data_IF_234693812683
#
_entry.id   IF_234693812683
#
_cell.length_a   1.000
_cell.length_b   1.000
_cell.length_c   1.000
_cell.angle_alpha   90.00
_cell.angle_beta   90.00
_cell.angle_gamma   90.00
#
_symmetry.space_group_name_H-M   'P 1'
#
loop_
_entity.id
_entity.type
_entity.pdbx_description
1 polymer ?
#
# COMPACT_ATOMS: atom_id res chain seq x y z
N UNK A 1 41.47 -3.63 4.40
CA UNK A 1 40.38 -3.07 4.39
C UNK A 1 39.42 -3.44 4.69
N UNK A 2 38.51 -3.24 5.63
CA UNK A 2 37.66 -2.88 6.50
C UNK A 2 36.04 -3.67 5.40
N UNK A 3 35.82 -4.68 5.27
CA UNK A 3 34.39 -4.96 4.18
C UNK A 3 33.64 -4.37 5.34
N UNK A 4 32.96 -2.93 5.20
CA UNK A 4 31.50 -2.68 5.60
C UNK A 4 30.74 -3.36 5.89
N UNK A 5 30.29 -4.27 6.41
CA UNK A 5 28.92 -5.07 6.58
C UNK A 5 27.37 -4.03 6.50
N UNK A 6 27.37 -3.40 5.76
CA UNK A 6 25.75 -2.85 5.64
C UNK A 6 24.56 -3.89 5.96
N UNK A 7 24.48 -4.56 6.98
CA UNK A 7 22.88 -5.16 7.75
C UNK A 7 22.09 -3.70 6.95
N UNK A 8 21.78 -4.17 5.98
CA UNK A 8 20.31 -3.07 5.19
C UNK A 8 18.90 -3.74 6.26
N UNK A 9 18.64 -3.02 7.06
CA UNK A 9 17.23 -3.67 7.48
C UNK A 9 16.36 -2.69 6.97
N UNK A 10 15.69 -3.75 6.25
CA UNK A 10 14.56 -3.96 5.50
C UNK A 10 13.20 -3.29 6.35
N UNK A 11 12.08 -2.06 6.29
CA UNK A 11 11.50 -1.85 7.44
C UNK A 11 10.10 -2.15 6.23
N UNK A 12 9.45 -3.09 7.31
CA UNK A 12 7.91 -2.80 6.75
C UNK A 12 7.02 -2.16 7.01
N UNK A 13 6.44 -1.27 6.03
CA UNK A 13 5.47 -0.68 5.72
C UNK A 13 4.30 -1.41 5.67
N UNK A 14 2.81 -0.62 5.84
CA UNK A 14 1.31 -0.82 5.53
C UNK A 14 0.76 0.27 4.61
N UNK A 15 0.42 -0.55 3.72
CA UNK A 15 -0.25 0.67 3.17
C UNK A 15 -1.47 0.63 2.84
N UNK A 16 -2.48 1.36 3.07
CA UNK A 16 -4.13 1.42 3.07
C UNK A 16 -4.23 1.90 1.89
N UNK A 17 -5.06 0.97 0.63
CA UNK A 17 -5.47 1.57 -0.60
C UNK A 17 -7.17 1.56 -0.90
N UNK A 18 -7.61 2.24 -1.69
CA UNK A 18 -9.38 2.27 -1.49
C UNK A 18 -8.92 1.68 -3.34
N UNK A 19 -9.70 0.77 -3.27
CA UNK A 19 -9.91 -0.03 -4.83
C UNK A 19 -11.12 0.39 -5.69
N UNK A 20 -11.30 0.70 -6.68
CA UNK A 20 -12.35 0.71 -6.93
C UNK A 20 -12.51 0.33 -9.15
N UNK A 21 -13.69 -0.51 -9.26
CA UNK A 21 -13.59 -1.06 -10.79
C UNK A 21 -14.53 -0.05 -11.44
N UNK A 22 -13.96 0.63 -12.82
CA UNK A 22 -14.73 1.00 -13.76
C UNK A 22 -15.56 0.06 -14.45
N UNK A 23 -16.59 0.67 -15.08
CA UNK A 23 -17.59 -0.31 -15.82
C UNK A 23 -16.76 -1.28 -16.93
N UNK A 24 -15.74 -0.46 -17.62
CA UNK A 24 -15.08 -1.78 -18.60
C UNK A 24 -14.24 -2.58 -17.82
N UNK A 25 -14.14 -2.78 -16.19
CA UNK A 25 -13.58 -3.92 -15.62
C UNK A 25 -12.23 -3.40 -15.41
N UNK A 26 -11.73 -2.17 -15.19
CA UNK A 26 -10.43 -1.39 -15.39
C UNK A 26 -10.70 -1.42 -13.46
N UNK A 27 -9.32 -1.42 -13.25
CA UNK A 27 -9.26 -1.36 -11.61
C UNK A 27 -7.85 -0.35 -11.53
N UNK A 28 -8.74 0.48 -10.37
CA UNK A 28 -8.16 1.89 -9.86
C UNK A 28 -8.08 1.61 -8.38
N UNK A 29 -6.56 1.98 -7.79
CA UNK A 29 -6.33 2.14 -6.34
C UNK A 29 -6.08 3.36 -6.04
N UNK A 30 -6.54 4.00 -4.82
CA UNK A 30 -6.21 5.31 -4.40
C UNK A 30 -5.25 4.70 -2.76
N UNK A 31 -4.14 5.23 -3.09
CA UNK A 31 -3.09 5.02 -1.94
C UNK A 31 -4.13 6.55 -0.78
N UNK A 32 -4.84 5.36 0.19
CA UNK A 32 -4.68 6.53 1.74
C UNK A 32 -4.28 6.90 2.42
N UNK A 33 -2.58 5.69 2.70
CA UNK A 33 -2.17 6.10 3.97
C UNK A 33 -0.82 5.15 3.88
N UNK A 34 0.13 5.57 4.65
CA UNK A 34 1.41 4.81 4.64
C UNK A 34 1.78 4.76 6.29
N UNK A 35 1.39 3.38 6.72
CA UNK A 35 1.98 2.85 8.08
C UNK A 35 2.84 2.12 8.63
N UNK A 36 3.86 2.16 9.63
CA UNK A 36 4.99 1.71 10.40
C UNK A 36 4.53 0.16 10.95
N UNK A 37 2.93 0.48 11.00
CA UNK A 37 2.32 -0.88 11.45
C UNK A 37 0.81 -1.34 11.22
N UNK A 38 0.92 -2.77 11.37
CA UNK A 38 -0.20 -2.84 10.56
C UNK A 38 -1.94 -2.38 11.60
N UNK A 39 -1.77 -2.51 12.90
CA UNK A 39 -2.58 -2.24 14.32
C UNK A 39 -2.85 -0.42 13.20
N UNK A 40 -1.54 -0.25 13.35
CA UNK A 40 -2.15 1.75 12.70
C UNK A 40 -3.24 2.27 11.41
N UNK A 41 -3.13 0.68 10.00
CA UNK A 41 -3.59 0.67 9.33
C UNK A 41 -4.94 0.33 9.55
N UNK A 42 -5.40 -0.71 10.19
CA UNK A 42 -6.34 -1.00 10.89
C UNK A 42 -7.57 -0.23 11.47
N UNK A 43 -6.86 0.86 12.56
CA UNK A 43 -7.22 1.72 13.14
C UNK A 43 -7.74 2.72 12.60
N UNK A 44 -7.21 3.02 11.20
CA UNK A 44 -7.81 4.13 10.33
C UNK A 44 -8.67 3.98 9.11
N UNK A 45 -8.73 2.48 9.29
CA UNK A 45 -9.69 1.36 8.32
C UNK A 45 -11.32 1.96 9.31
N UNK A 46 -11.08 1.53 10.42
CA UNK A 46 -12.15 1.59 11.15
C UNK A 46 -12.76 2.87 11.62
N UNK A 47 -11.60 3.96 11.38
CA UNK A 47 -11.82 5.22 11.66
C UNK A 47 -12.81 5.69 10.61
N UNK A 48 -12.39 5.44 9.48
CA UNK A 48 -13.46 5.26 8.19
C UNK A 48 -14.48 4.60 7.96
N UNK A 49 -15.01 3.74 8.81
CA UNK A 49 -16.05 3.22 9.29
C UNK A 49 -17.21 4.22 10.08
N UNK A 50 -16.51 4.52 10.61
CA UNK A 50 -17.10 6.46 11.86
C UNK A 50 -18.12 7.22 11.02
N UNK A 51 -17.85 7.45 9.89
CA UNK A 51 -18.69 7.77 8.63
C UNK A 51 -19.57 7.61 7.94
N UNK A 52 -20.94 7.94 7.92
CA UNK A 52 -22.03 7.34 7.06
C UNK A 52 -21.46 6.92 5.75
N UNK A 53 -20.82 7.50 4.91
CA UNK A 53 -20.45 7.71 3.66
C UNK A 53 -19.68 6.57 3.47
N UNK A 54 -18.77 6.17 4.34
CA UNK A 54 -17.62 5.06 3.67
C UNK A 54 -18.20 3.83 3.97
N UNK A 55 -19.24 3.47 5.28
CA UNK A 55 -20.03 2.24 5.75
C UNK A 55 -20.21 1.13 4.52
N UNK A 56 -20.99 1.74 3.53
CA UNK A 56 -20.76 1.19 2.34
C UNK A 56 -20.04 0.40 1.03
N UNK A 57 -18.65 0.98 1.33
CA UNK A 57 -17.35 0.68 0.84
C UNK A 57 -16.37 0.75 1.60
N UNK A 58 -16.51 0.14 2.62
CA UNK A 58 -15.30 -0.63 3.52
C UNK A 58 -14.53 -1.98 2.64
N UNK A 59 -15.47 -2.68 2.50
CA UNK A 59 -15.34 -3.89 1.62
C UNK A 59 -14.14 -3.48 0.11
N UNK A 60 -14.44 -1.76 -0.18
CA UNK A 60 -13.17 -1.60 -0.93
C UNK A 60 -11.95 -0.76 -0.53
N UNK A 61 -11.96 -0.85 0.53
CA UNK A 61 -10.64 -0.88 1.22
C UNK A 61 -9.42 -2.44 1.43
N UNK A 62 -7.93 -2.05 1.68
CA UNK A 62 -7.24 -3.45 1.61
C UNK A 62 -5.71 -2.56 2.00
N UNK A 63 -5.29 -3.32 2.87
CA UNK A 63 -4.31 -3.01 3.78
C UNK A 63 -3.04 -3.79 3.32
N UNK A 64 -2.11 -3.85 2.12
CA UNK A 64 -1.28 -4.47 1.47
C UNK A 64 0.51 -4.18 2.15
N UNK A 65 0.97 -5.14 2.66
CA UNK A 65 2.39 -5.53 3.59
C UNK A 65 3.06 -4.72 2.45
N UNK A 66 4.02 -4.17 2.34
CA UNK A 66 5.47 -3.45 1.66
C UNK A 66 6.77 -3.78 2.50
N UNK A 67 7.76 -4.28 1.72
CA UNK A 67 9.25 -3.93 2.53
C UNK A 67 9.85 -2.57 1.59
N UNK A 68 10.05 -1.69 1.94
CA UNK A 68 11.02 -0.50 1.87
C UNK A 68 12.49 -1.18 2.20
N UNK A 69 13.10 -1.11 1.11
CA UNK A 69 14.32 -2.05 0.86
C UNK A 69 14.88 -2.75 -0.31
N UNK A 70 13.78 -3.43 -0.53
CA UNK A 70 12.84 -4.55 -1.65
C UNK A 70 13.25 -3.34 -2.81
N UNK A 71 14.95 -3.21 -3.48
CA UNK A 71 14.88 -2.55 -4.91
C UNK A 71 14.46 -2.96 -6.20
N UNK A 72 13.04 -2.80 -6.04
CA UNK A 72 12.42 -2.63 -7.22
C UNK A 72 11.08 -2.24 -7.29
N UNK A 73 11.88 -1.50 -8.58
CA UNK A 73 10.67 -1.04 -9.94
C UNK A 73 11.05 -2.76 -10.34
N UNK A 74 10.22 -3.34 -10.51
CA UNK A 74 9.51 -4.67 -10.82
C UNK A 74 9.59 -4.65 -12.51
N UNK A 75 8.42 -3.90 -12.66
CA UNK A 75 8.20 -3.97 -14.31
C UNK A 75 9.39 -2.12 -14.33
N UNK A 76 10.37 -2.79 -15.28
CA UNK A 76 11.26 -1.68 -16.10
C UNK A 76 10.55 -0.73 -17.15
N UNK A 77 11.20 -0.27 -17.83
CA UNK A 77 10.49 1.23 -18.03
C UNK A 77 10.56 0.09 -19.75
N UNK A 78 9.29 0.23 -20.63
CA UNK A 78 9.35 -0.14 -21.40
C UNK A 78 9.58 1.02 -22.96
N UNK A 79 10.42 0.82 -23.86
CA UNK A 79 9.98 1.80 -25.02
C UNK A 79 9.00 1.35 -25.62
N UNK A 80 7.94 1.92 -26.49
CA UNK A 80 7.22 2.33 -27.06
C UNK A 80 7.61 2.76 -28.99
N UNK A 81 7.76 1.50 -29.49
CA UNK A 81 8.32 1.39 -30.90
C UNK A 81 6.37 2.96 -31.98
#
# INVERSE_FOLDING_TARGET
MKQDNMQKDSEKIYLLYYYFEHENGQEDYVLKGVFSSRQKAEKELKDFGKFPEFKKILSRFAIYEFMIDDIVWPGGFVTVD
#
